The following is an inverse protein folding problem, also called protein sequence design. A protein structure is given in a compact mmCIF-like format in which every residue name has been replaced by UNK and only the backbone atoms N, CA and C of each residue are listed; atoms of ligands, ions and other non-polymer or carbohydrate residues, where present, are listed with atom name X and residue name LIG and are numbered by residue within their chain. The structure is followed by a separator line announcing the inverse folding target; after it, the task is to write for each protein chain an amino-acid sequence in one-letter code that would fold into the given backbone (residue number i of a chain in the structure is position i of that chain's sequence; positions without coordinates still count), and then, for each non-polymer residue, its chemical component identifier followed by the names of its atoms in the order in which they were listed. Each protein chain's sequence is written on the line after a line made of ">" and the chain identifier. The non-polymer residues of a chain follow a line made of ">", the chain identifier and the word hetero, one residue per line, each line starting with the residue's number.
data_IF_856957767045
#
_entry.id   IF_856957767045
#
_cell.length_a   1.000
_cell.length_b   1.000
_cell.length_c   1.000
_cell.angle_alpha   90.00
_cell.angle_beta   90.00
_cell.angle_gamma   90.00
#
_symmetry.space_group_name_H-M   'P 1'
#
loop_
_entity.id
_entity.type
_entity.pdbx_description
1 polymer ?
#
# COMPACT_ATOMS: atom_id res chain seq x y z
N UNK A 1 6.44 -4.07 24.40
CA UNK A 1 6.58 -4.34 22.90
C UNK A 1 5.44 -4.02 22.00
N UNK A 2 4.59 -3.50 22.17
CA UNK A 2 4.04 -2.79 21.60
C UNK A 2 4.66 -1.30 20.85
N UNK A 3 5.02 -0.58 21.20
CA UNK A 3 5.82 0.77 21.11
C UNK A 3 7.08 0.80 19.76
N UNK A 4 7.45 -0.52 19.82
CA UNK A 4 8.19 -0.56 18.76
C UNK A 4 7.79 -1.27 17.57
N UNK A 5 6.69 -1.89 17.48
CA UNK A 5 6.01 -2.42 16.85
C UNK A 5 5.08 -1.13 15.92
N UNK A 6 4.90 0.09 16.77
CA UNK A 6 4.08 0.86 16.41
C UNK A 6 5.27 1.58 15.68
N UNK A 7 6.43 1.68 15.88
CA UNK A 7 7.33 2.81 15.79
C UNK A 7 7.79 2.44 13.90
N UNK A 8 7.89 0.20 13.97
CA UNK A 8 8.27 -0.15 12.72
C UNK A 8 7.37 0.03 11.50
N UNK A 9 5.73 0.06 12.13
CA UNK A 9 4.77 0.42 11.09
C UNK A 9 5.02 1.58 10.36
N UNK A 10 5.04 2.80 11.53
CA UNK A 10 5.11 3.99 11.05
C UNK A 10 5.93 4.55 9.86
N UNK A 11 7.53 4.12 10.79
CA UNK A 11 8.45 4.13 8.91
C UNK A 11 8.24 3.46 8.01
N UNK A 12 7.57 2.07 7.93
CA UNK A 12 7.29 1.52 6.69
C UNK A 12 6.46 2.01 6.38
N UNK A 13 5.63 3.09 6.54
CA UNK A 13 4.16 3.72 6.52
C UNK A 13 4.83 5.42 5.36
N UNK A 14 5.78 5.34 6.26
CA UNK A 14 5.89 7.21 5.91
C UNK A 14 7.80 7.38 5.65
N UNK A 15 8.21 6.72 6.14
CA UNK A 15 10.03 6.94 6.13
C UNK A 15 10.24 6.85 4.58
N UNK A 16 11.32 7.76 4.15
CA UNK A 16 11.95 8.09 2.86
C UNK A 16 12.62 6.09 2.66
N UNK A 17 12.59 6.37 1.30
CA UNK A 17 12.90 4.91 0.21
C UNK A 17 13.33 5.00 -0.48
N UNK A 18 14.12 4.31 -1.14
CA UNK A 18 15.40 4.26 -2.24
C UNK A 18 14.81 3.19 -3.24
N UNK A 19 14.66 3.23 -4.00
CA UNK A 19 13.67 4.96 -5.01
C UNK A 19 12.66 5.16 -4.03
N UNK A 20 12.51 6.40 -4.04
CA UNK A 20 11.11 7.01 -3.06
C UNK A 20 10.02 6.42 -3.92
N UNK A 21 9.16 6.61 -2.39
CA UNK A 21 7.66 5.68 -2.90
C UNK A 21 6.88 6.73 -2.63
N UNK A 22 5.54 6.94 -3.65
CA UNK A 22 4.44 7.76 -3.28
C UNK A 22 4.32 7.15 -1.74
N UNK A 23 2.85 8.45 -0.93
CA UNK A 23 2.48 7.84 0.05
C UNK A 23 1.52 6.71 -0.08
N UNK A 24 0.32 5.78 0.40
CA UNK A 24 -0.37 5.84 0.70
C UNK A 24 -1.54 6.47 0.74
N UNK A 25 -3.03 6.39 0.40
CA UNK A 25 -3.59 7.49 0.78
C UNK A 25 -4.13 7.92 1.87
N UNK A 26 -4.43 8.49 2.81
CA UNK A 26 -3.99 8.79 4.06
C UNK A 26 -5.56 7.89 5.06
N UNK A 27 -6.26 7.73 4.82
CA UNK A 27 -7.29 7.06 4.78
C UNK A 27 -7.11 5.49 4.88
N UNK A 28 -5.96 4.84 4.02
CA UNK A 28 -5.57 3.69 3.76
C UNK A 28 -4.50 3.29 4.99
N UNK A 29 -3.75 4.61 4.91
CA UNK A 29 -2.34 4.55 6.05
C UNK A 29 -3.00 4.60 7.71
N UNK A 30 -4.07 5.33 7.73
CA UNK A 30 -5.02 5.46 8.99
C UNK A 30 -5.67 3.99 9.58
N UNK A 31 -6.30 3.21 8.41
CA UNK A 31 -6.70 1.52 8.61
C UNK A 31 -5.52 1.04 8.93
N UNK A 32 -4.61 1.19 8.19
CA UNK A 32 -3.20 0.07 8.57
C UNK A 32 -2.93 -0.15 10.04
N UNK A 33 -2.74 1.53 10.16
CA UNK A 33 -2.18 1.73 11.64
C UNK A 33 -3.70 1.22 12.66
N UNK A 34 -4.86 1.27 12.29
CA UNK A 34 -5.71 0.93 13.54
C UNK A 34 -5.90 -0.90 13.51
N UNK A 35 -5.17 -1.64 12.93
CA UNK A 35 -5.35 -2.81 12.36
C UNK A 35 -3.87 -3.10 12.56
N UNK A 36 -3.30 -2.78 13.37
CA UNK A 36 -2.03 -2.78 13.68
C UNK A 36 -0.94 -3.53 12.98
N UNK A 37 -0.77 -3.31 11.41
CA UNK A 37 -0.50 -4.59 10.16
C UNK A 37 0.99 -4.74 10.56
N UNK A 38 1.20 -5.82 9.75
CA UNK A 38 2.84 -6.34 9.63
C UNK A 38 3.37 -5.34 8.92
N UNK A 39 4.31 -4.41 9.54
CA UNK A 39 5.22 -3.46 9.11
C UNK A 39 5.93 -3.59 6.66
N UNK A 40 6.11 -5.18 7.18
CA UNK A 40 6.00 -5.80 6.01
C UNK A 40 4.90 -5.49 4.58
N UNK A 41 3.50 -5.63 5.68
CA UNK A 41 2.79 -5.65 4.56
C UNK A 41 2.55 -4.54 4.38
N UNK A 42 2.63 -3.30 5.16
CA UNK A 42 2.85 -1.98 5.11
C UNK A 42 3.68 -1.36 3.63
N UNK A 43 4.53 -1.65 3.91
CA UNK A 43 5.70 -1.32 3.13
C UNK A 43 5.50 -2.16 1.37
N UNK A 44 4.97 -2.93 1.44
CA UNK A 44 4.59 -3.74 0.50
C UNK A 44 3.39 -3.51 -0.24
N UNK A 45 2.55 -2.99 0.09
CA UNK A 45 1.39 -2.05 0.20
C UNK A 45 1.49 -0.44 -1.06
N UNK A 46 2.63 0.06 0.34
CA UNK A 46 2.75 1.57 -0.57
C UNK A 46 3.96 1.17 -1.89
N UNK A 47 4.67 0.01 -1.77
CA UNK A 47 5.46 -0.23 -3.12
C UNK A 47 4.74 -0.16 -4.29
N UNK A 48 3.59 -1.76 -4.25
CA UNK A 48 2.42 -1.32 -5.07
C UNK A 48 1.71 -0.43 -5.34
N UNK A 49 1.40 0.70 -4.54
CA UNK A 49 0.78 1.76 -4.85
C UNK A 49 1.58 2.50 -5.61
N UNK A 50 2.89 2.79 -5.19
CA UNK A 50 3.68 3.78 -6.58
C UNK A 50 3.62 3.27 -7.53
N UNK A 51 4.16 1.88 -7.99
CA UNK A 51 3.74 1.02 -9.31
C UNK A 51 2.31 1.58 -9.98
N UNK A 52 1.17 1.20 -9.06
CA UNK A 52 0.15 1.37 -9.77
C UNK A 52 -0.13 3.21 -10.05
N UNK A 53 0.56 4.15 -9.50
CA UNK A 53 0.06 5.53 -9.95
C UNK A 53 1.33 5.03 -11.04
N UNK A 54 2.20 4.99 -11.76
CA UNK A 54 2.85 5.19 -13.07
C UNK A 54 1.98 4.45 -13.89
N UNK A 55 1.71 2.89 -13.71
CA UNK A 55 0.62 2.57 -14.69
C UNK A 55 -0.66 3.31 -14.93
N UNK A 56 -1.26 3.67 -13.94
CA UNK A 56 -2.83 4.72 -14.02
C UNK A 56 -2.15 5.73 -14.87
N UNK A 57 -1.43 6.98 -14.45
CA UNK A 57 -0.99 7.65 -15.27
C UNK A 57 -0.39 7.48 -16.80
N UNK A 58 0.13 6.45 -17.02
CA UNK A 58 0.53 5.81 -17.95
C UNK A 58 -0.66 5.50 -19.24
N UNK A 59 -1.65 4.97 -18.26
CA UNK A 59 -2.57 3.92 -19.64
C UNK A 59 -3.59 5.26 -20.07
N UNK A 60 -3.73 6.57 -18.62
CA UNK A 60 -4.91 7.72 -19.17
C UNK A 60 -4.00 8.36 -19.88
N UNK A 61 -2.60 8.49 -20.25
CA UNK A 61 -1.89 9.37 -21.21
C UNK A 61 -1.78 8.94 -22.02
N UNK A 62 -1.57 7.48 -22.56
CA UNK A 62 -1.47 6.12 -24.16
C UNK A 62 -3.07 6.02 -24.32
N UNK A 63 -3.84 6.43 -23.57
CA UNK A 63 -5.49 5.34 -23.88
C UNK A 63 -6.56 6.71 -23.69
N UNK A 64 -6.40 7.47 -23.76
CA UNK A 64 -7.42 8.70 -22.80
C UNK A 64 -8.78 8.46 -23.12
N UNK A 65 -9.29 7.57 -24.50
CA UNK A 65 -10.83 6.64 -24.51
C UNK A 65 -10.95 5.83 -23.82
N UNK A 66 -10.03 5.03 -23.05
CA UNK A 66 -10.16 3.77 -21.60
C UNK A 66 -10.39 4.49 -20.30
N UNK A 67 -11.94 4.06 -20.28
CA UNK A 67 -12.76 4.12 -18.98
C UNK A 67 -11.93 3.71 -18.18
N UNK A 68 -10.99 4.21 -17.65
CA UNK A 68 -9.69 3.48 -16.00
C UNK A 68 -10.48 4.19 -15.35
N UNK A 69 -11.16 3.84 -14.41
CA UNK A 69 -11.38 4.49 -12.63
C UNK A 69 -10.23 4.85 -12.52
N UNK A 70 -9.19 6.02 -12.00
CA UNK A 70 -7.69 5.93 -11.32
C UNK A 70 -8.20 5.59 -10.09
N UNK A 71 -8.86 6.56 -9.35
CA UNK A 71 -9.17 6.40 -8.05
C UNK A 71 -9.29 4.96 -7.16
N UNK A 72 -10.02 4.13 -8.11
CA UNK A 72 -10.68 2.86 -7.65
C UNK A 72 -9.20 1.78 -8.13
N UNK A 73 -8.23 1.83 -8.94
CA UNK A 73 -7.24 1.40 -9.07
C UNK A 73 -6.34 1.70 -7.62
N UNK A 74 -6.04 2.77 -7.61
CA UNK A 74 -5.31 3.04 -6.68
C UNK A 74 -5.89 3.10 -5.41
N UNK A 75 -6.52 2.82 -5.46
CA UNK A 75 -7.26 2.65 -3.55
C UNK A 75 -7.23 0.85 -3.58
N UNK A 76 -7.77 0.26 -4.72
CA UNK A 76 -7.36 -1.31 -4.88
C UNK A 76 -5.87 -1.86 -4.48
N UNK A 77 -4.93 -1.01 -5.13
CA UNK A 77 -3.56 -1.55 -5.13
C UNK A 77 -2.98 -1.51 -3.42
N UNK A 78 -3.70 0.07 -3.00
CA UNK A 78 -3.28 0.15 -1.51
C UNK A 78 -4.04 -0.70 -0.47
N UNK A 79 -4.59 -1.52 -0.93
CA UNK A 79 -5.47 -2.22 0.03
C UNK A 79 -5.71 -3.57 -0.32
N UNK A 80 -5.64 -4.42 -1.44
CA UNK A 80 -5.72 -5.51 -2.12
C UNK A 80 -5.02 -6.81 -0.99
N UNK A 81 -3.68 -6.62 -0.03
CA UNK A 81 -3.51 -7.69 0.80
C UNK A 81 -4.08 -7.07 2.38
N UNK A 82 -4.45 -6.27 2.64
CA UNK A 82 -5.12 -6.01 3.84
C UNK A 82 -6.06 -7.09 4.67
N UNK A 83 -6.41 -8.01 4.07
CA UNK A 83 -7.04 -9.33 4.70
C UNK A 83 -5.22 -10.02 5.73
N UNK A 84 -4.29 -9.56 4.79
CA UNK A 84 -3.21 -10.47 5.69
C UNK A 84 -2.64 -9.70 7.24
N UNK A 85 -3.58 -8.42 7.20
CA UNK A 85 -3.62 -8.29 8.99
C UNK A 85 -4.39 -8.92 9.74
N UNK A 86 -5.06 -10.05 8.98
CA UNK A 86 -5.57 -11.39 10.31
C UNK A 86 -5.33 -12.26 9.64
N UNK A 87 -4.59 -12.55 8.63
CA UNK A 87 -4.14 -13.82 8.40
C UNK A 87 -2.42 -13.33 8.03
N UNK A 88 -1.41 -13.24 9.04
CA UNK A 88 -0.17 -12.70 8.76
C UNK A 88 1.04 -13.55 8.29
N UNK A 89 0.51 -15.10 8.07
CA UNK A 89 1.31 -15.81 8.05
C UNK A 89 0.88 -16.22 5.83
N UNK A 90 -0.06 -15.60 5.83
CA UNK A 90 -0.17 -15.41 4.18
C UNK A 90 0.97 -14.37 3.90
N UNK A 91 2.06 -13.57 4.63
CA UNK A 91 2.74 -12.76 3.66
C UNK A 91 3.96 -13.55 3.56
N UNK A 92 4.51 -14.84 4.00
CA UNK A 92 5.43 -15.52 3.86
C UNK A 92 5.36 -17.05 3.66
N UNK A 93 3.66 -17.14 3.50
CA UNK A 93 3.07 -19.28 2.86
C UNK A 93 2.30 -18.17 1.70
N UNK A 94 1.71 -19.63 0.81
CA UNK A 94 1.16 -19.76 0.18
C UNK A 94 -0.54 -18.37 0.75
N UNK A 95 -1.41 -17.96 0.07
CA UNK A 95 -3.16 -17.44 0.50
C UNK A 95 -3.48 -18.41 -0.63
#
# INVERSE_FOLDING_TARGET
>A
MTSIRSDVLSRALDAPAEPSLRPLPPEVAKLLRSLEAPPRLAAHLRAVHDVAVELADWVQGRYPELAVDRDAVLFGAATHDVGKTVHPEELSGPG
#
